data_IF_476863901372
#
_entry.id   IF_476863901372
#
_cell.length_a   1.000
_cell.length_b   1.000
_cell.length_c   1.000
_cell.angle_alpha   90.00
_cell.angle_beta   90.00
_cell.angle_gamma   90.00
#
_symmetry.space_group_name_H-M   'P 1'
#
loop_
_entity.id
_entity.type
_entity.pdbx_description
1 polymer ?
#
# COMPACT_ATOMS: atom_id res chain seq x y z
N UNK A 1 52.08 -39.94 26.27
CA UNK A 1 51.40 -39.72 25.23
C UNK A 1 50.23 -38.37 25.37
N UNK A 2 50.87 -37.66 24.87
CA UNK A 2 49.87 -36.56 24.60
C UNK A 2 50.72 -35.63 23.11
N UNK A 3 50.55 -35.77 21.95
CA UNK A 3 51.41 -35.23 20.70
C UNK A 3 50.99 -33.99 20.42
N UNK A 4 51.75 -33.36 20.09
CA UNK A 4 52.45 -31.88 19.70
C UNK A 4 51.32 -31.85 18.44
N UNK A 5 50.76 -31.27 17.84
CA UNK A 5 50.22 -31.09 16.65
C UNK A 5 50.42 -29.59 16.78
N UNK A 6 51.76 -28.84 16.14
CA UNK A 6 51.77 -27.85 15.32
C UNK A 6 50.84 -27.46 14.47
N UNK A 7 49.72 -26.44 14.84
CA UNK A 7 48.99 -25.74 14.06
C UNK A 7 49.46 -24.23 13.09
N UNK A 8 49.16 -24.03 11.84
CA UNK A 8 49.83 -23.11 10.99
C UNK A 8 49.39 -21.53 11.25
N UNK A 9 50.56 -20.95 10.75
CA UNK A 9 49.76 -19.54 11.13
C UNK A 9 49.09 -18.71 9.86
N UNK A 10 47.38 -18.90 10.49
CA UNK A 10 46.76 -18.07 9.19
C UNK A 10 46.87 -17.15 10.06
N UNK A 11 47.27 -16.18 8.24
CA UNK A 11 46.53 -14.79 9.04
C UNK A 11 45.36 -14.55 9.76
N UNK A 12 45.53 -13.84 11.05
CA UNK A 12 44.27 -13.31 11.82
C UNK A 12 43.66 -12.34 11.36
N UNK A 13 42.76 -12.35 10.47
CA UNK A 13 41.20 -11.34 10.31
C UNK A 13 41.10 -10.79 11.86
N UNK A 14 41.06 -9.46 11.92
CA UNK A 14 40.53 -8.75 12.99
C UNK A 14 39.44 -9.04 12.87
N UNK A 15 38.83 -9.58 14.20
CA UNK A 15 37.75 -10.12 15.01
C UNK A 15 37.27 -9.25 15.86
N UNK A 16 36.63 -8.62 15.70
CA UNK A 16 36.11 -7.41 16.53
C UNK A 16 35.64 -8.66 18.36
N UNK A 17 36.80 -8.12 19.04
CA UNK A 17 36.59 -9.05 20.40
C UNK A 17 36.02 -8.10 21.00
N UNK A 18 34.38 -8.72 21.54
CA UNK A 18 33.69 -8.13 22.57
C UNK A 18 34.18 -8.30 24.23
N UNK A 19 34.15 -6.91 24.62
CA UNK A 19 34.91 -6.73 26.02
C UNK A 19 33.86 -7.61 27.35
N UNK A 20 32.63 -7.38 26.69
CA UNK A 20 31.60 -8.26 27.99
C UNK A 20 31.28 -9.60 27.12
N UNK A 21 30.95 -10.42 28.25
CA UNK A 21 30.27 -11.43 28.21
C UNK A 21 28.87 -11.21 27.63
N UNK A 22 28.28 -12.24 26.48
CA UNK A 22 27.31 -11.84 25.86
C UNK A 22 26.41 -12.50 27.22
N UNK A 23 25.32 -11.42 27.73
CA UNK A 23 24.67 -11.73 29.03
C UNK A 23 23.16 -12.15 28.09
N UNK A 24 22.28 -12.62 28.10
CA UNK A 24 21.16 -13.09 27.84
C UNK A 24 20.38 -11.92 28.65
N UNK A 25 19.52 -11.17 27.89
CA UNK A 25 18.50 -10.15 28.64
C UNK A 25 17.56 -11.05 29.18
N UNK A 26 17.50 -10.52 30.59
CA UNK A 26 16.19 -11.22 31.32
C UNK A 26 14.85 -10.60 30.79
N UNK A 27 14.18 -11.24 29.62
CA UNK A 27 12.43 -11.17 28.85
C UNK A 27 11.67 -11.28 29.99
N UNK A 28 11.78 -10.36 31.35
CA UNK A 28 10.46 -10.37 32.14
C UNK A 28 9.83 -8.77 31.59
N UNK A 29 8.59 -8.34 31.09
CA UNK A 29 7.78 -7.69 31.18
C UNK A 29 7.51 -7.56 32.62
N UNK A 30 8.08 -6.59 33.54
CA UNK A 30 7.42 -6.81 34.64
C UNK A 30 6.35 -5.65 34.67
N UNK A 31 4.86 -6.38 34.47
CA UNK A 31 3.79 -5.68 35.00
C UNK A 31 3.45 -5.06 35.91
N UNK A 32 2.65 -3.83 36.21
CA UNK A 32 2.61 -2.65 37.03
C UNK A 32 2.63 -3.67 38.66
N UNK A 33 3.25 -2.90 39.53
CA UNK A 33 3.54 -3.32 41.17
C UNK A 33 4.08 -4.60 40.96
N UNK A 34 5.12 -4.79 41.42
CA UNK A 34 5.78 -5.92 42.39
C UNK A 34 6.54 -5.24 43.15
N UNK A 35 6.96 -4.26 43.80
CA UNK A 35 8.24 -4.07 44.64
C UNK A 35 8.70 -5.09 45.58
N UNK A 36 9.78 -5.70 45.97
CA UNK A 36 10.41 -5.90 47.30
C UNK A 36 11.72 -7.13 46.78
N UNK A 37 13.12 -6.59 47.11
CA UNK A 37 14.18 -7.52 47.13
C UNK A 37 15.21 -8.54 45.99
N UNK A 38 15.18 -7.63 45.54
CA UNK A 38 16.77 -8.15 44.67
C UNK A 38 17.77 -7.47 44.78
N UNK A 39 19.12 -7.28 45.58
CA UNK A 39 20.30 -7.16 45.33
C UNK A 39 20.72 -7.16 43.94
N UNK A 40 20.25 -6.11 43.25
CA UNK A 40 21.21 -6.35 42.08
C UNK A 40 22.69 -5.50 42.48
N UNK A 41 24.25 -6.57 41.81
CA UNK A 41 24.87 -5.81 41.71
C UNK A 41 25.02 -4.69 41.06
N UNK A 42 25.78 -3.69 41.66
CA UNK A 42 25.87 -2.37 41.16
C UNK A 42 26.72 -2.16 39.75
N UNK A 43 25.59 -1.91 38.73
CA UNK A 43 25.88 -2.51 37.31
C UNK A 43 26.80 -0.89 37.29
N UNK A 44 28.14 -1.54 36.49
CA UNK A 44 29.16 -0.61 36.44
C UNK A 44 29.15 -0.25 34.59
N UNK A 45 28.10 0.66 34.73
CA UNK A 45 28.36 0.98 33.41
C UNK A 45 29.32 2.05 33.33
N UNK A 46 30.17 1.54 32.31
CA UNK A 46 31.34 2.44 31.53
C UNK A 46 31.29 3.82 30.92
N UNK A 47 31.73 4.49 32.04
CA UNK A 47 31.47 6.01 31.10
C UNK A 47 31.81 6.36 29.94
N UNK A 48 30.91 6.29 28.76
CA UNK A 48 31.71 6.48 27.26
C UNK A 48 32.07 7.90 27.13
N UNK A 49 31.88 8.82 28.01
CA UNK A 49 32.82 9.99 28.34
C UNK A 49 34.52 9.69 28.90
N UNK A 50 34.56 8.61 29.02
CA UNK A 50 36.08 8.55 29.08
C UNK A 50 36.79 7.02 28.52
N UNK A 51 35.91 6.81 27.18
CA UNK A 51 36.28 6.09 26.21
C UNK A 51 37.08 6.34 25.31
N UNK A 52 38.38 6.09 25.43
CA UNK A 52 39.36 6.21 24.43
C UNK A 52 39.07 6.06 22.89
N UNK A 53 38.10 4.97 22.96
CA UNK A 53 37.90 4.26 21.27
C UNK A 53 36.28 5.18 20.71
N UNK A 54 36.21 6.30 21.48
CA UNK A 54 35.14 7.49 21.16
C UNK A 54 36.03 8.56 21.09
N UNK A 55 35.73 9.12 19.67
CA UNK A 55 36.28 10.16 19.46
C UNK A 55 35.25 11.70 19.60
N UNK A 56 35.21 12.04 20.11
CA UNK A 56 34.10 13.17 20.36
C UNK A 56 34.99 14.42 19.34
N UNK A 57 34.35 14.89 18.55
CA UNK A 57 34.57 16.09 17.26
C UNK A 57 34.32 15.89 16.13
N UNK A 58 34.57 16.63 15.05
CA UNK A 58 34.57 16.59 13.74
C UNK A 58 35.51 15.87 13.00
N UNK A 59 35.33 14.88 11.95
CA UNK A 59 36.64 13.99 11.61
C UNK A 59 37.23 14.31 10.45
N UNK A 60 37.09 15.71 10.10
CA UNK A 60 37.52 16.13 8.49
C UNK A 60 39.14 17.27 8.72
N UNK A 61 39.44 16.98 10.08
CA UNK A 61 40.95 18.00 10.51
C UNK A 61 41.65 16.94 11.54
N UNK A 62 41.66 15.75 11.25
CA UNK A 62 43.29 15.08 11.66
C UNK A 62 43.91 15.18 10.38
N UNK A 63 44.92 16.27 10.75
CA UNK A 63 46.09 16.57 9.79
C UNK A 63 47.17 15.71 11.16
N UNK A 64 47.44 14.58 10.86
CA UNK A 64 48.85 13.71 11.68
C UNK A 64 49.75 14.23 10.92
N UNK A 65 50.07 15.33 11.69
CA UNK A 65 51.50 15.76 11.96
C UNK A 65 52.07 16.30 12.99
N UNK A 66 53.47 15.17 13.15
CA UNK A 66 54.06 14.77 14.52
C UNK A 66 54.47 16.24 15.12
N UNK A 67 54.32 15.93 16.38
CA UNK A 67 54.42 17.34 17.20
C UNK A 67 56.75 16.81 17.63
N UNK A 68 57.11 17.57 17.16
CA UNK A 68 58.58 17.04 17.21
C UNK A 68 58.79 17.12 18.64
N UNK A 69 59.35 16.05 19.66
CA UNK A 69 59.63 15.34 20.67
C UNK A 69 59.46 14.42 21.48
N UNK A 70 58.23 13.74 21.35
CA UNK A 70 57.82 12.45 21.75
C UNK A 70 58.50 11.17 21.30
N UNK A 71 59.68 10.63 21.81
CA UNK A 71 59.86 9.51 21.04
C UNK A 71 58.54 8.28 21.02
N UNK A 72 58.59 7.57 20.02
CA UNK A 72 57.78 7.01 18.69
C UNK A 72 57.12 6.23 19.78
N UNK A 73 55.73 5.70 20.32
CA UNK A 73 55.09 4.69 20.99
C UNK A 73 55.18 3.34 20.77
N UNK A 74 56.10 2.90 19.31
CA UNK A 74 56.43 2.14 18.72
C UNK A 74 57.71 1.54 19.57
N UNK A 75 59.19 2.41 19.74
CA UNK A 75 60.18 2.08 19.93
C UNK A 75 59.97 2.07 21.90
N UNK A 76 58.89 2.24 22.33
CA UNK A 76 58.77 2.34 23.98
C UNK A 76 58.62 0.64 23.93
N UNK A 77 57.54 0.11 23.38
CA UNK A 77 56.80 -1.40 23.16
C UNK A 77 58.52 -2.14 22.62
N UNK A 78 58.97 -1.60 21.53
CA UNK A 78 60.14 -2.45 21.02
C UNK A 78 61.50 -3.12 22.39
N UNK A 79 61.09 -1.94 22.73
CA UNK A 79 62.35 -1.89 23.97
C UNK A 79 61.91 -2.61 25.35
N UNK A 80 60.45 -2.31 25.81
CA UNK A 80 60.23 -3.53 26.77
C UNK A 80 59.92 -4.83 26.11
N UNK A 81 59.45 -4.91 24.80
CA UNK A 81 59.78 -6.52 24.54
C UNK A 81 61.39 -6.75 24.73
N UNK A 82 62.17 -5.94 23.75
CA UNK A 82 63.52 -6.56 24.44
C UNK A 82 64.21 -6.88 25.57
N UNK A 83 63.53 -6.24 26.58
CA UNK A 83 63.90 -6.28 27.86
C UNK A 83 63.32 -7.67 28.24
N UNK A 84 61.98 -8.04 27.69
CA UNK A 84 61.45 -9.15 28.48
C UNK A 84 62.37 -10.65 27.52
N UNK A 85 62.51 -10.50 26.66
CA UNK A 85 62.96 -11.37 25.74
C UNK A 85 64.75 -11.66 26.24
N UNK A 86 65.00 -10.19 27.00
CA UNK A 86 67.07 -10.82 27.11
C UNK A 86 66.66 -11.40 28.85
N UNK A 87 65.85 -10.63 29.69
CA UNK A 87 65.58 -11.51 30.94
C UNK A 87 65.42 -13.16 30.74
N UNK A 88 64.19 -13.46 29.87
CA UNK A 88 64.52 -15.07 29.67
C UNK A 88 64.97 -15.49 29.06
N UNK A 89 66.18 -15.00 28.15
CA UNK A 89 67.29 -15.66 28.09
C UNK A 89 68.17 -15.45 29.00
N UNK A 90 68.17 -14.81 29.63
CA UNK A 90 69.10 -15.10 30.99
C UNK A 90 68.76 -16.23 31.49
N UNK A 91 67.52 -16.50 31.87
CA UNK A 91 66.78 -17.64 32.97
C UNK A 91 67.07 -18.85 32.41
N UNK A 92 66.69 -18.89 30.51
CA UNK A 92 67.44 -20.07 30.16
C UNK A 92 68.86 -20.47 30.27
N UNK A 93 69.65 -19.40 30.14
CA UNK A 93 70.95 -19.46 30.28
C UNK A 93 71.97 -20.12 31.69
N UNK A 94 70.81 -19.32 32.80
CA UNK A 94 71.04 -20.45 34.24
C UNK A 94 70.55 -21.38 34.14
N UNK A 95 69.48 -22.06 33.47
CA UNK A 95 68.84 -23.28 33.51
C UNK A 95 69.72 -24.36 32.64
N UNK A 96 70.98 -24.26 31.76
CA UNK A 96 71.55 -24.37 31.27
C UNK A 96 73.07 -24.76 31.64
N UNK A 97 73.56 -23.90 32.48
CA UNK A 97 74.71 -23.93 33.24
C UNK A 97 74.84 -25.37 34.19
N UNK A 98 75.48 -26.12 33.71
CA UNK A 98 75.70 -27.52 34.67
C UNK A 98 76.26 -27.19 36.17
N UNK A 99 75.19 -27.14 37.00
CA UNK A 99 75.56 -26.82 38.37
C UNK A 99 76.54 -27.58 39.02
N UNK A 100 77.47 -26.92 39.63
CA UNK A 100 78.49 -27.36 40.38
C UNK A 100 77.82 -27.73 41.61
N UNK A 101 78.33 -28.62 42.15
CA UNK A 101 77.56 -29.44 44.00
C UNK A 101 78.07 -28.42 44.99
N UNK A 102 77.05 -28.79 45.70
CA UNK A 102 77.33 -27.60 46.85
C UNK A 102 78.42 -27.80 47.75
N UNK A 103 79.02 -26.79 48.41
CA UNK A 103 80.08 -27.64 49.48
C UNK A 103 79.84 -27.92 50.15
N UNK A 104 80.27 -29.06 51.15
CA UNK A 104 80.00 -29.94 52.05
C UNK A 104 80.26 -29.02 53.23
N UNK A 105 79.38 -29.36 53.78
CA UNK A 105 79.31 -28.63 55.43
C UNK A 105 80.42 -27.45 56.37
N UNK A 106 80.47 -27.41 56.38
CA UNK A 106 82.20 -26.61 56.97
C UNK A 106 83.27 -26.36 55.85
N UNK A 107 83.92 -26.49 55.01
CA UNK A 107 83.83 -25.78 53.90
C UNK A 107 83.96 -25.06 52.19
N UNK A 108 84.60 -24.46 52.19
CA UNK A 108 84.47 -23.12 51.21
C UNK A 108 85.25 -23.22 49.95
N UNK A 109 84.08 -23.51 49.12
CA UNK A 109 85.19 -23.49 47.61
C UNK A 109 85.56 -22.21 47.27
N UNK A 110 87.03 -22.74 46.98
CA UNK A 110 88.36 -21.53 46.29
C UNK A 110 88.30 -21.95 45.21
N UNK A 111 88.21 -20.15 44.16
CA UNK A 111 88.46 -20.53 42.48
C UNK A 111 90.03 -20.83 42.64
N UNK A 112 90.64 -21.48 41.47
CA UNK A 112 91.37 -21.81 41.40
C UNK A 112 92.05 -21.48 39.93
N UNK A 113 93.14 -20.89 39.50
CA UNK A 113 92.90 -20.66 38.15
C UNK A 113 93.84 -21.76 37.32
N UNK A 114 92.24 -22.15 36.24
CA UNK A 114 92.72 -22.82 35.19
C UNK A 114 92.53 -22.60 34.18
N UNK A 115 93.18 -20.71 33.90
CA UNK A 115 93.36 -20.38 32.91
C UNK A 115 94.66 -21.03 32.17
N UNK A 116 94.72 -21.08 30.80
CA UNK A 116 95.86 -21.68 30.25
C UNK A 116 97.04 -20.71 30.36
N UNK A 117 98.26 -20.56 31.27
CA UNK A 117 99.16 -20.08 30.98
C UNK A 117 100.57 -20.72 30.57
N UNK A 118 100.59 -20.25 29.54
CA UNK A 118 101.58 -21.06 28.98
C UNK A 118 102.84 -19.61 28.15
N UNK A 119 104.09 -19.59 29.16
CA UNK A 119 105.26 -19.19 27.95
C UNK A 119 106.35 -19.70 27.31
N UNK A 120 106.33 -19.22 26.26
CA UNK A 120 106.86 -19.68 25.11
C UNK A 120 108.47 -19.38 25.19
N UNK A 121 109.10 -20.58 25.86
CA UNK A 121 110.55 -20.48 25.78
C UNK A 121 111.19 -20.97 24.35
N UNK A 122 111.76 -19.76 24.12
CA UNK A 122 112.65 -19.57 22.31
C UNK A 122 113.75 -20.10 22.61
N UNK A 123 114.50 -21.42 23.01
CA UNK A 123 116.10 -21.65 22.90
C UNK A 123 116.04 -22.68 21.22
N UNK A 124 116.95 -22.85 20.82
CA UNK A 124 117.01 -23.14 19.75
C UNK A 124 118.23 -24.51 19.51
N UNK A 125 117.40 -25.91 19.71
CA UNK A 125 118.24 -27.19 20.00
C UNK A 125 118.98 -27.09 19.15
N UNK A 126 120.40 -27.20 19.95
CA UNK A 126 121.84 -27.92 19.02
C UNK A 126 121.55 -28.92 17.64
N UNK A 127 121.68 -28.77 16.52
CA UNK A 127 122.49 -30.27 15.46
C UNK A 127 123.45 -30.77 15.89
N UNK A 128 123.62 -31.90 16.09
CA UNK A 128 124.90 -32.77 15.84
C UNK A 128 124.81 -33.85 14.77
N UNK A 129 125.64 -33.21 13.68
CA UNK A 129 125.69 -34.27 12.79
C UNK A 129 126.55 -35.67 12.80
N UNK A 130 126.12 -36.90 12.82
CA UNK A 130 126.95 -38.29 12.99
C UNK A 130 126.85 -38.62 11.96
N UNK A 131 128.03 -38.96 11.54
CA UNK A 131 128.54 -39.59 10.11
C UNK A 131 128.94 -40.57 10.15
N UNK A 132 128.33 -41.62 9.91
CA UNK A 132 128.60 -43.30 10.31
C UNK A 132 129.20 -44.28 8.84
N UNK A 133 129.78 -44.85 8.62
CA UNK A 133 130.09 -45.57 7.33
C UNK A 133 128.96 -46.34 6.74
N UNK A 134 129.15 -46.35 5.40
CA UNK A 134 128.45 -47.16 4.52
C UNK A 134 128.96 -48.43 4.25
N UNK A 135 128.09 -49.32 4.46
CA UNK A 135 128.63 -50.73 3.45
C UNK A 135 127.18 -51.00 2.63
N UNK A 136 127.47 -51.12 1.56
CA UNK A 136 127.09 -51.44 0.36
C UNK A 136 125.42 -52.37 0.49
N UNK A 137 124.20 -51.60 0.61
CA UNK A 137 123.03 -52.25 0.70
C UNK A 137 122.84 -53.19 -0.67
N UNK A 138 123.07 -54.53 -0.45
CA UNK A 138 121.89 -54.92 -1.19
C UNK A 138 120.84 -55.30 -1.21
N UNK A 139 119.78 -55.02 -2.12
CA UNK A 139 118.25 -55.06 -1.71
C UNK A 139 118.04 -56.18 -1.53
N UNK A 140 117.44 -56.43 -0.09
CA UNK A 140 116.80 -57.69 0.70
C UNK A 140 115.28 -57.54 -0.04
N UNK A 141 115.07 -58.98 -0.42
CA UNK A 141 113.23 -58.74 -1.10
C UNK A 141 112.58 -58.45 0.66
N UNK A 142 111.05 -58.03 0.54
CA UNK A 142 110.41 -57.56 1.91
C UNK A 142 110.06 -58.79 2.44
N UNK A 143 110.46 -59.18 3.85
CA UNK A 143 109.91 -60.39 4.83
C UNK A 143 108.43 -60.42 4.88
N UNK A 144 107.87 -61.48 3.97
CA UNK A 144 106.76 -61.92 3.70
C UNK A 144 105.82 -61.63 5.64
N UNK A 145 104.79 -61.08 5.41
CA UNK A 145 104.23 -61.18 6.91
C UNK A 145 103.60 -61.83 7.48
N UNK A 146 103.82 -61.80 8.26
CA UNK A 146 103.72 -63.22 9.36
C UNK A 146 102.06 -63.02 9.63
N UNK A 147 101.65 -63.83 9.38
CA UNK A 147 100.01 -64.39 9.93
C UNK A 147 99.59 -64.88 10.75
N UNK A 148 99.20 -65.18 12.58
CA UNK A 148 99.15 -66.51 12.89
C UNK A 148 98.31 -67.15 12.52
N UNK A 149 98.34 -68.53 13.02
CA UNK A 149 97.24 -69.33 13.13
C UNK A 149 96.17 -68.85 13.80
N UNK A 150 94.36 -69.13 13.10
CA UNK A 150 93.83 -69.02 14.21
C UNK A 150 93.41 -69.70 15.18
N UNK A 151 93.53 -69.75 16.30
CA UNK A 151 93.25 -70.24 17.44
C UNK A 151 91.66 -70.13 18.23
N UNK A 152 91.17 -71.36 17.71
CA UNK A 152 89.89 -70.64 18.35
C UNK A 152 88.87 -71.35 17.66
N UNK A 153 87.78 -71.98 18.20
CA UNK A 153 86.26 -72.29 16.97
C UNK A 153 85.60 -71.60 16.72
N UNK A 154 85.35 -71.79 15.45
CA UNK A 154 83.94 -70.53 14.85
C UNK A 154 82.98 -71.14 15.11
N UNK A 155 82.20 -70.49 16.20
CA UNK A 155 80.32 -70.49 16.13
C UNK A 155 79.88 -69.46 15.96
N UNK A 156 78.77 -69.98 14.32
CA UNK A 156 78.16 -69.18 14.09
C UNK A 156 76.40 -69.48 14.95
N UNK A 157 75.62 -68.28 14.91
CA UNK A 157 74.52 -68.26 16.16
C UNK A 157 73.63 -67.74 14.68
N UNK A 158 72.52 -67.70 14.55
CA UNK A 158 71.61 -66.96 13.49
C UNK A 158 70.29 -67.33 14.01
N UNK A 159 69.26 -66.32 14.42
CA UNK A 159 67.81 -66.54 14.34
C UNK A 159 66.70 -66.87 13.35
N UNK A 160 66.34 -67.43 13.43
CA UNK A 160 65.65 -68.23 11.97
C UNK A 160 64.20 -67.23 12.13
N UNK A 161 63.62 -66.88 11.40
CA UNK A 161 62.00 -66.57 10.64
C UNK A 161 61.34 -66.99 12.07
N UNK A 162 60.67 -66.62 12.97
CA UNK A 162 59.62 -67.10 13.70
C UNK A 162 60.05 -67.30 15.52
N UNK A 163 61.45 -67.39 15.34
CA UNK A 163 62.02 -67.41 16.50
C UNK A 163 61.73 -67.14 17.82
N UNK A 164 61.68 -65.45 17.69
CA UNK A 164 61.41 -64.81 18.19
C UNK A 164 60.06 -63.83 18.44
N UNK A 165 58.79 -64.24 17.46
CA UNK A 165 57.33 -64.09 17.78
C UNK A 165 57.16 -63.87 19.01
N UNK A 166 56.29 -63.09 19.16
CA UNK A 166 55.80 -63.06 20.55
C UNK A 166 54.25 -63.37 19.93
N UNK A 167 53.12 -63.79 20.03
CA UNK A 167 51.88 -63.73 19.53
C UNK A 167 51.32 -62.18 20.53
N UNK A 168 51.23 -62.70 21.59
CA UNK A 168 50.48 -61.47 22.29
C UNK A 168 50.96 -60.10 22.15
N UNK A 169 52.06 -60.11 21.87
CA UNK A 169 52.65 -58.69 21.60
C UNK A 169 52.24 -58.14 20.51
N UNK A 170 52.55 -59.01 18.98
CA UNK A 170 52.45 -58.45 17.61
C UNK A 170 50.44 -58.42 17.58
N UNK A 171 49.49 -58.92 18.00
CA UNK A 171 48.65 -59.00 17.88
C UNK A 171 47.58 -57.90 18.36
N UNK A 172 48.24 -57.01 19.56
CA UNK A 172 47.56 -55.99 20.50
C UNK A 172 47.83 -55.02 19.37
N UNK A 173 48.35 -54.45 18.99
CA UNK A 173 47.77 -53.29 17.70
C UNK A 173 46.77 -53.42 16.78
N UNK A 174 46.88 -54.67 16.35
CA UNK A 174 45.63 -55.15 14.94
C UNK A 174 44.51 -55.51 16.28
N UNK A 175 44.01 -55.74 17.44
CA UNK A 175 42.88 -56.07 17.96
C UNK A 175 42.15 -54.47 18.53
N UNK A 176 43.62 -53.72 18.53
CA UNK A 176 43.23 -52.07 19.21
C UNK A 176 42.48 -51.33 17.92
N UNK A 177 43.03 -51.64 16.99
CA UNK A 177 42.68 -51.10 15.68
C UNK A 177 41.11 -51.36 15.36
N UNK A 178 41.00 -52.97 15.35
CA UNK A 178 39.84 -53.48 15.02
C UNK A 178 38.78 -53.04 16.15
N UNK A 179 38.69 -53.47 17.72
CA UNK A 179 38.15 -52.69 18.47
C UNK A 179 37.35 -51.49 18.22
N UNK A 180 38.74 -50.75 18.58
CA UNK A 180 38.52 -49.11 18.25
C UNK A 180 37.52 -48.71 17.06
N UNK A 181 37.81 -49.42 15.71
CA UNK A 181 36.97 -48.66 14.28
C UNK A 181 35.91 -49.87 14.48
N UNK A 182 35.37 -50.59 15.33
CA UNK A 182 33.82 -51.10 15.71
C UNK A 182 33.52 -50.39 16.57
N UNK A 183 34.02 -50.51 17.70
CA UNK A 183 33.02 -48.80 18.56
C UNK A 183 33.01 -47.18 17.83
N UNK A 184 33.91 -47.26 16.94
CA UNK A 184 33.22 -45.89 16.26
C UNK A 184 32.90 -45.53 15.10
N UNK A 185 32.72 -47.34 14.45
CA UNK A 185 31.93 -47.16 13.54
C UNK A 185 30.13 -46.95 14.03
N UNK A 186 30.05 -48.13 15.29
CA UNK A 186 28.67 -48.63 15.53
C UNK A 186 28.02 -47.15 16.73
N UNK A 187 29.43 -46.46 17.10
CA UNK A 187 28.71 -45.17 17.92
C UNK A 187 28.03 -44.32 16.81
N UNK A 188 28.75 -43.95 15.58
CA UNK A 188 27.97 -43.05 14.58
C UNK A 188 27.27 -43.42 13.81
N UNK A 189 26.66 -44.82 13.55
CA UNK A 189 25.37 -45.62 13.15
C UNK A 189 24.67 -45.19 14.20
N UNK A 190 24.72 -45.10 15.55
CA UNK A 190 23.65 -44.93 16.57
C UNK A 190 23.28 -43.26 16.20
N UNK A 191 24.35 -42.89 16.20
CA UNK A 191 24.19 -41.44 16.74
C UNK A 191 23.31 -40.46 14.97
N UNK A 192 23.74 -41.53 14.25
CA UNK A 192 22.77 -41.06 12.87
C UNK A 192 21.36 -41.52 13.17
N UNK A 193 21.33 -43.05 13.40
CA UNK A 193 19.87 -43.34 13.46
C UNK A 193 18.89 -42.40 15.03
N UNK A 194 19.99 -42.51 15.76
CA UNK A 194 19.13 -40.97 16.69
C UNK A 194 18.71 -39.74 16.00
N UNK A 195 19.71 -38.84 15.09
CA UNK A 195 19.32 -37.62 14.88
C UNK A 195 17.70 -38.02 13.71
N UNK A 196 18.18 -39.08 12.46
CA UNK A 196 17.31 -39.42 11.79
C UNK A 196 15.79 -39.55 12.16
N UNK A 197 15.49 -40.06 13.66
CA UNK A 197 14.51 -40.33 14.55
C UNK A 197 13.99 -38.86 14.76
N UNK A 198 14.50 -38.35 15.38
CA UNK A 198 14.46 -36.99 15.53
C UNK A 198 13.94 -35.85 14.26
N UNK A 199 14.54 -36.07 13.75
CA UNK A 199 14.20 -35.04 12.67
C UNK A 199 12.77 -35.63 11.70
N UNK A 200 12.37 -36.94 11.87
CA UNK A 200 11.20 -37.74 11.62
C UNK A 200 10.11 -37.35 12.25
N UNK A 201 10.46 -37.08 13.62
CA UNK A 201 9.25 -36.96 14.73
C UNK A 201 9.26 -34.88 14.48
N UNK A 202 10.35 -34.54 14.21
CA UNK A 202 10.05 -32.83 13.61
C UNK A 202 9.22 -33.07 12.47
N UNK A 203 9.88 -33.81 11.07
CA UNK A 203 8.24 -33.77 10.32
C UNK A 203 7.52 -33.51 10.53
N UNK A 204 6.90 -34.82 10.99
CA UNK A 204 5.82 -35.77 11.50
C UNK A 204 4.81 -34.30 12.73
N UNK A 205 5.65 -33.89 13.46
CA UNK A 205 4.75 -33.09 14.41
C UNK A 205 4.25 -31.78 13.49
N UNK A 206 5.38 -30.91 12.38
CA UNK A 206 5.16 -29.92 11.69
C UNK A 206 4.37 -30.46 10.77
N UNK A 207 4.08 -31.23 10.20
CA UNK A 207 2.82 -31.77 9.18
C UNK A 207 1.68 -32.40 9.66
N UNK A 208 1.44 -32.40 11.11
CA UNK A 208 0.46 -32.73 11.95
C UNK A 208 -0.07 -31.22 12.27
N UNK A 209 0.78 -29.95 12.59
CA UNK A 209 0.26 -28.84 12.79
C UNK A 209 0.14 -28.11 11.54
N UNK A 210 0.90 -27.94 10.48
CA UNK A 210 0.19 -27.80 9.09
C UNK A 210 -0.95 -28.21 8.93
N UNK A 211 -2.00 -29.74 8.91
CA UNK A 211 -2.91 -30.20 8.54
C UNK A 211 -3.98 -29.31 9.06
N UNK A 212 -4.00 -28.96 10.62
CA UNK A 212 -4.71 -28.49 11.65
C UNK A 212 -5.08 -26.78 11.18
N UNK A 213 -3.71 -26.28 10.95
CA UNK A 213 -3.97 -24.93 10.38
C UNK A 213 -4.75 -24.94 8.94
N UNK A 214 -4.02 -26.01 8.21
CA UNK A 214 -4.95 -26.14 6.77
C UNK A 214 -6.62 -25.94 6.96
N UNK A 215 -6.76 -27.04 7.64
CA UNK A 215 -8.68 -27.51 7.74
C UNK A 215 -8.93 -26.20 8.87
N UNK A 216 -8.48 -25.27 9.90
CA UNK A 216 -9.49 -24.29 10.15
C UNK A 216 -9.25 -22.36 9.11
N UNK A 217 -7.95 -22.62 7.98
CA UNK A 217 -8.31 -22.02 7.36
C UNK A 217 -9.33 -22.41 5.96
N UNK A 218 -9.51 -23.57 6.02
CA UNK A 218 -10.68 -23.86 5.21
C UNK A 218 -11.98 -23.32 5.70
N UNK A 219 -12.55 -24.20 7.13
CA UNK A 219 -12.95 -23.25 7.88
C UNK A 219 -14.15 -21.69 7.74
N UNK A 220 -12.60 -21.42 8.03
CA UNK A 220 -13.00 -19.76 8.44
C UNK A 220 -13.40 -19.14 6.67
N UNK A 221 -12.62 -19.48 5.71
CA UNK A 221 -12.87 -18.77 4.68
C UNK A 221 -13.80 -19.70 4.36
N UNK A 222 -14.97 -20.84 4.42
CA UNK A 222 -16.16 -21.04 3.96
C UNK A 222 -17.30 -19.82 4.86
N UNK A 223 -16.91 -20.08 5.86
CA UNK A 223 -17.32 -18.80 7.10
C UNK A 223 -17.48 -17.47 6.36
N UNK A 224 -16.28 -17.08 6.07
CA UNK A 224 -16.48 -15.97 5.51
C UNK A 224 -17.22 -15.32 4.48
N UNK A 225 -16.95 -16.83 3.34
CA UNK A 225 -17.54 -16.75 2.00
C UNK A 225 -19.23 -16.45 2.04
N UNK A 226 -19.82 -17.18 2.90
CA UNK A 226 -21.04 -17.13 4.01
C UNK A 226 -21.55 -16.36 3.89
N UNK A 227 -20.87 -15.58 4.96
CA UNK A 227 -20.94 -14.50 5.42
C UNK A 227 -21.09 -12.82 4.67
N UNK A 228 -20.31 -13.07 3.78
CA UNK A 228 -19.63 -12.17 2.45
C UNK A 228 -21.15 -12.00 1.63
N UNK A 229 -21.34 -13.24 1.07
CA UNK A 229 -22.58 -13.70 0.18
C UNK A 229 -24.34 -13.07 0.90
N UNK A 230 -23.98 -13.40 2.45
CA UNK A 230 -25.44 -12.93 2.84
C UNK A 230 -25.01 -10.71 2.88
N UNK A 231 -24.06 -10.80 3.20
CA UNK A 231 -23.77 -8.98 3.42
C UNK A 231 -23.81 -8.67 2.10
N UNK A 232 -23.78 -8.99 0.74
CA UNK A 232 -23.78 -8.69 -0.43
C UNK A 232 -25.40 -8.54 -0.63
N UNK A 233 -25.86 -10.18 -0.35
CA UNK A 233 -27.45 -9.80 -0.54
C UNK A 233 -28.18 -8.87 -0.01
N UNK A 234 -28.10 -8.70 1.21
CA UNK A 234 -28.58 -7.62 2.42
C UNK A 234 -28.39 -5.91 1.79
N UNK A 235 -27.66 -5.81 0.82
CA UNK A 235 -27.01 -4.91 0.79
C UNK A 235 -27.99 -4.08 -0.52
N UNK A 236 -27.90 -5.31 -1.22
CA UNK A 236 -28.58 -5.09 -2.69
C UNK A 236 -29.98 -5.23 -2.04
N UNK A 237 -30.88 -5.86 -1.13
CA UNK A 237 -31.58 -5.71 -0.49
C UNK A 237 -32.12 -4.16 -0.23
N UNK A 238 -31.24 -3.88 1.07
CA UNK A 238 -31.44 -2.15 0.88
C UNK A 238 -30.92 -1.36 -0.22
N UNK A 239 -30.55 -1.83 -1.15
CA UNK A 239 -30.50 -0.42 -2.24
C UNK A 239 -31.34 -0.39 -3.00
N UNK A 240 -32.03 -1.44 -3.04
CA UNK A 240 -33.79 -1.15 -3.88
C UNK A 240 -35.04 -0.43 -3.02
N UNK A 241 -34.60 -1.07 -1.74
CA UNK A 241 -35.57 -0.21 -0.77
C UNK A 241 -34.90 0.96 -0.73
N UNK A 242 -34.19 2.06 -1.17
CA UNK A 242 -33.42 2.91 -1.07
C UNK A 242 -33.74 3.66 -2.12
N UNK A 243 -33.68 3.06 -3.69
CA UNK A 243 -34.14 3.49 -4.83
C UNK A 243 -35.84 3.77 -4.95
N UNK A 244 -36.77 2.62 -4.54
CA UNK A 244 -38.11 2.57 -4.25
C UNK A 244 -38.67 3.53 -3.52
N UNK A 245 -38.17 4.22 -2.46
CA UNK A 245 -38.36 5.27 -1.38
C UNK A 245 -38.16 6.06 -1.94
N UNK A 246 -37.03 6.68 -2.72
CA UNK A 246 -36.72 7.62 -3.49
C UNK A 246 -37.43 7.86 -4.85
N UNK A 247 -37.83 7.22 -5.44
CA UNK A 247 -38.89 7.24 -6.28
C UNK A 247 -40.02 7.41 -5.51
N UNK A 248 -40.66 7.12 -4.75
CA UNK A 248 -41.93 7.23 -4.02
C UNK A 248 -41.35 9.10 -3.50
N UNK A 249 -40.82 9.20 -2.88
CA UNK A 249 -40.22 10.52 -2.58
C UNK A 249 -40.32 11.40 -3.51
N UNK A 250 -39.93 11.32 -4.80
CA UNK A 250 -39.73 11.92 -6.28
C UNK A 250 -41.31 12.06 -6.06
N UNK A 251 -41.94 10.80 -6.93
CA UNK A 251 -43.51 11.72 -7.07
C UNK A 251 -44.51 11.95 -6.30
N UNK A 252 -44.54 11.74 -4.94
CA UNK A 252 -44.75 12.38 -3.76
C UNK A 252 -44.73 14.32 -3.91
N UNK A 253 -43.40 14.64 -4.18
CA UNK A 253 -42.77 15.45 -4.27
C UNK A 253 -43.44 16.13 -5.32
N UNK A 254 -43.31 15.70 -6.41
CA UNK A 254 -43.84 16.31 -7.79
C UNK A 254 -45.85 16.41 -7.69
N UNK A 255 -46.26 15.45 -6.86
CA UNK A 255 -47.99 15.12 -7.05
C UNK A 255 -48.02 16.98 -5.86
N UNK A 256 -47.05 17.08 -4.85
CA UNK A 256 -47.71 18.29 -3.88
C UNK A 256 -47.71 19.61 -4.95
N UNK A 257 -46.10 19.27 -5.53
CA UNK A 257 -45.90 20.85 -6.50
C UNK A 257 -46.81 21.10 -7.48
N UNK A 258 -47.10 19.99 -8.18
CA UNK A 258 -48.22 20.43 -9.26
C UNK A 258 -49.90 20.38 -8.60
N UNK A 259 -50.15 20.04 -7.60
CA UNK A 259 -51.02 20.39 -6.47
C UNK A 259 -51.07 22.11 -6.04
N UNK A 260 -49.86 22.09 -5.79
CA UNK A 260 -49.95 23.62 -5.82
C UNK A 260 -50.01 24.65 -6.81
N UNK A 261 -49.48 24.25 -7.52
CA UNK A 261 -49.20 25.32 -8.87
C UNK A 261 -50.05 24.98 -9.32
N UNK A 262 -51.02 24.27 -9.87
CA UNK A 262 -52.47 24.45 -10.29
C UNK A 262 -53.66 24.80 -9.02
N UNK A 263 -53.38 25.02 -7.93
CA UNK A 263 -54.13 25.44 -7.05
C UNK A 263 -53.61 27.06 -7.35
N UNK A 264 -52.96 27.86 -7.38
CA UNK A 264 -52.44 28.82 -7.92
C UNK A 264 -52.79 29.63 -9.28
N UNK A 265 -52.27 28.76 -10.58
CA UNK A 265 -53.08 29.02 -11.64
C UNK A 265 -53.90 29.12 -12.01
N UNK A 266 -55.29 27.55 -11.56
CA UNK A 266 -56.63 28.04 -11.83
C UNK A 266 -56.75 29.32 -11.46
N UNK A 267 -56.88 30.30 -10.45
CA UNK A 267 -57.83 30.81 -10.38
C UNK A 267 -57.08 32.29 -10.82
N UNK A 268 -55.95 32.12 -11.18
CA UNK A 268 -55.13 33.27 -12.06
C UNK A 268 -55.29 33.34 -13.46
N UNK A 269 -55.42 32.25 -14.03
CA UNK A 269 -56.05 32.36 -15.49
C UNK A 269 -57.95 32.26 -15.63
N UNK A 270 -58.29 31.80 -14.36
CA UNK A 270 -59.53 32.33 -14.30
C UNK A 270 -60.14 33.79 -14.59
N UNK A 271 -58.93 34.09 -13.35
CA UNK A 271 -59.31 35.77 -13.62
C UNK A 271 -59.10 36.34 -14.50
N UNK A 272 -57.79 36.21 -15.25
CA UNK A 272 -57.33 36.98 -16.65
C UNK A 272 -58.30 36.45 -17.57
N UNK A 273 -58.73 35.67 -17.83
CA UNK A 273 -60.07 35.33 -18.49
C UNK A 273 -60.99 36.19 -18.80
N UNK A 274 -61.61 36.21 -17.35
CA UNK A 274 -62.75 36.88 -16.69
C UNK A 274 -62.37 38.58 -17.08
N UNK A 275 -61.21 38.73 -16.72
CA UNK A 275 -60.84 39.85 -17.36
C UNK A 275 -60.47 40.64 -18.58
N UNK A 276 -60.25 39.40 -19.48
CA UNK A 276 -59.81 39.45 -21.15
C UNK A 276 -61.85 39.57 -21.82
N UNK A 277 -62.45 39.16 -20.55
CA UNK A 277 -63.89 39.25 -21.10
C UNK A 277 -64.26 38.00 -21.70
N UNK A 278 -64.27 36.74 -21.99
CA UNK A 278 -64.29 35.48 -22.38
C UNK A 278 -65.36 34.94 -21.74
N UNK A 279 -65.50 35.10 -19.98
CA UNK A 279 -66.60 34.45 -19.63
C UNK A 279 -67.64 35.95 -19.55
N UNK A 280 -69.08 35.42 -20.31
CA UNK A 280 -69.94 36.79 -20.31
C UNK A 280 -70.98 35.95 -19.37
N UNK A 281 -72.61 36.86 -19.05
CA UNK A 281 -72.93 36.33 -18.33
C UNK A 281 -74.37 36.13 -19.23
N UNK A 282 -74.95 34.94 -20.00
CA UNK A 282 -75.67 34.64 -20.67
C UNK A 282 -76.68 35.32 -21.02
N UNK A 283 -77.10 35.88 -19.63
CA UNK A 283 -78.43 36.49 -19.53
C UNK A 283 -77.93 38.38 -20.49
N UNK A 284 -77.02 38.56 -19.97
CA UNK A 284 -76.61 39.97 -20.31
C UNK A 284 -76.45 40.25 -21.82
N UNK A 285 -75.42 39.02 -22.31
CA UNK A 285 -75.40 38.87 -23.73
C UNK A 285 -76.60 38.16 -24.66
N UNK A 286 -78.02 38.03 -23.95
CA UNK A 286 -79.40 37.64 -25.11
C UNK A 286 -79.78 39.16 -24.61
N UNK A 287 -79.42 39.71 -23.65
CA UNK A 287 -80.05 41.39 -23.53
C UNK A 287 -79.63 42.31 -24.57
N UNK A 288 -78.39 42.23 -24.95
CA UNK A 288 -77.72 42.49 -25.50
C UNK A 288 -77.55 42.19 -27.05
N UNK A 289 -78.06 40.92 -27.39
CA UNK A 289 -77.89 40.49 -29.02
C UNK A 289 -79.74 40.02 -29.29
N UNK A 290 -80.13 39.79 -28.09
CA UNK A 290 -82.00 39.53 -28.65
C UNK A 290 -82.30 40.47 -27.91
N UNK A 291 -82.73 40.84 -27.13
CA UNK A 291 -83.49 42.16 -26.82
C UNK A 291 -83.40 43.81 -26.66
N UNK A 292 -82.49 44.21 -27.08
CA UNK A 292 -82.32 45.12 -27.41
C UNK A 292 -82.45 45.70 -28.44
N UNK A 293 -81.99 45.07 -29.72
CA UNK A 293 -82.07 45.07 -31.60
C UNK A 293 -83.60 44.48 -31.23
N UNK A 294 -84.39 43.84 -30.66
CA UNK A 294 -85.74 43.98 -31.03
C UNK A 294 -86.56 45.08 -30.34
N UNK A 295 -86.10 45.75 -28.96
CA UNK A 295 -86.52 47.05 -28.25
C UNK A 295 -86.66 47.78 -29.57
N UNK A 296 -85.89 48.49 -30.20
CA UNK A 296 -85.44 49.11 -31.51
C UNK A 296 -85.82 48.97 -32.49
N UNK A 297 -85.96 48.06 -32.74
CA UNK A 297 -86.73 47.67 -34.05
C UNK A 297 -88.27 47.99 -33.75
N UNK A 298 -88.47 47.39 -32.48
CA UNK A 298 -90.34 48.06 -32.69
C UNK A 298 -90.20 49.93 -31.97
N UNK A 299 -89.31 50.29 -31.69
CA UNK A 299 -89.40 51.75 -31.17
C UNK A 299 -89.39 52.17 -32.65
N UNK A 300 -88.48 51.57 -33.54
CA UNK A 300 -88.42 52.14 -35.11
C UNK A 300 -90.33 51.89 -35.43
N UNK A 301 -90.52 50.46 -35.44
CA UNK A 301 -91.84 50.64 -36.37
C UNK A 301 -92.72 51.51 -35.60
N UNK A 302 -93.15 51.99 -34.17
CA UNK A 302 -93.62 52.73 -33.71
C UNK A 302 -93.81 54.47 -34.05
N UNK A 303 -92.39 54.55 -34.10
CA UNK A 303 -92.08 55.42 -34.84
C UNK A 303 -92.44 55.69 -36.61
N UNK A 304 -92.29 54.78 -37.49
CA UNK A 304 -93.03 54.83 -38.44
C UNK A 304 -94.66 54.53 -38.40
N UNK A 305 -95.19 53.95 -38.30
CA UNK A 305 -96.61 54.55 -37.30
C UNK A 305 -96.88 55.67 -37.19
N UNK A 306 -95.82 56.40 -36.37
CA UNK A 306 -96.07 58.07 -35.65
C UNK A 306 -96.18 58.79 -37.32
N UNK A 307 -95.13 58.38 -38.18
CA UNK A 307 -94.72 58.90 -38.85
C UNK A 307 -96.03 59.14 -40.10
N UNK A 308 -96.15 57.91 -40.50
CA UNK A 308 -97.37 57.49 -41.36
C UNK A 308 -98.87 58.53 -40.84
N UNK A 309 -98.79 58.45 -39.95
CA UNK A 309 -99.87 58.75 -39.27
C UNK A 309 -99.91 60.25 -39.23
N UNK A 310 -98.93 60.95 -38.81
CA UNK A 310 -98.11 62.65 -39.17
C UNK A 310 -98.99 62.78 -40.76
N UNK A 311 -98.44 62.03 -41.93
CA UNK A 311 -98.40 62.10 -42.96
C UNK A 311 -99.94 61.70 -43.86
N UNK A 312 -100.58 61.11 -43.01
CA UNK A 312 -102.08 60.74 -43.32
C UNK A 312 -102.81 62.16 -42.91
N UNK A 313 -102.27 62.42 -41.41
CA UNK A 313 -102.92 63.65 -41.27
C UNK A 313 -102.52 64.71 -42.21
N UNK A 314 -101.35 65.35 -42.28
CA UNK A 314 -101.18 66.41 -43.37
C UNK A 314 -102.04 65.98 -44.50
N UNK A 315 -101.80 64.94 -44.85
CA UNK A 315 -103.35 64.35 -46.59
C UNK A 315 -104.26 65.08 -46.38
N UNK A 316 -104.95 64.79 -45.09
CA UNK A 316 -106.19 64.86 -44.72
C UNK A 316 -106.43 66.75 -44.80
N UNK A 317 -105.77 66.85 -43.88
CA UNK A 317 -105.02 68.70 -43.73
C UNK A 317 -105.25 69.51 -45.23
N UNK A 318 -104.86 68.88 -45.85
CA UNK A 318 -104.61 69.40 -47.33
C UNK A 318 -105.67 68.91 -48.12
N UNK A 319 -106.13 68.12 -48.14
CA UNK A 319 -107.55 67.78 -48.78
C UNK A 319 -108.97 68.73 -48.14
N UNK A 320 -108.97 68.71 -46.85
CA UNK A 320 -109.93 69.41 -45.96
C UNK A 320 -110.01 71.25 -46.65
N UNK A 321 -108.52 71.77 -46.83
CA UNK A 321 -107.98 73.03 -47.24
C UNK A 321 -108.65 72.99 -48.84
N UNK A 322 -108.68 71.98 -49.67
CA UNK A 322 -108.84 71.96 -50.86
C UNK A 322 -110.01 72.29 -51.28
N UNK A 323 -111.02 71.16 -50.39
CA UNK A 323 -112.51 71.15 -50.60
C UNK A 323 -113.06 72.63 -49.64
N UNK A 324 -112.72 73.38 -48.99
CA UNK A 324 -112.51 74.53 -48.46
C UNK A 324 -112.26 75.69 -49.49
N UNK A 325 -111.17 75.49 -50.06
CA UNK A 325 -111.02 76.49 -51.49
C UNK A 325 -111.83 75.89 -52.26
N UNK A 326 -112.18 75.26 -52.97
CA UNK A 326 -113.15 74.95 -53.94
C UNK A 326 -114.28 75.19 -53.55
N UNK A 327 -114.88 75.18 -52.46
CA UNK A 327 -116.35 75.51 -51.41
C UNK A 327 -116.17 77.46 -51.52
N UNK A 328 -115.14 77.64 -51.60
CA UNK A 328 -114.90 79.11 -51.97
C UNK A 328 -115.00 79.88 -53.26
N UNK A 329 -114.27 78.81 -54.47
CA UNK A 329 -114.39 78.89 -55.90
C UNK A 329 -115.54 78.91 -56.02
N UNK A 330 -116.64 77.57 -55.79
CA UNK A 330 -117.90 77.55 -56.11
C UNK A 330 -118.80 78.78 -55.07
N UNK A 331 -118.64 79.33 -54.58
CA UNK A 331 -119.69 79.87 -53.76
C UNK A 331 -119.37 81.74 -54.75
N UNK A 332 -118.23 82.15 -55.13
CA UNK A 332 -117.70 82.91 -56.26
C UNK A 332 -118.52 82.91 -57.57
N UNK A 333 -118.60 81.82 -58.07
CA UNK A 333 -119.13 81.19 -59.37
C UNK A 333 -120.65 81.28 -59.14
N UNK A 334 -121.59 81.06 -57.95
CA UNK A 334 -123.31 81.30 -57.79
C UNK A 334 -123.53 83.00 -57.79
N UNK A 335 -122.66 83.70 -57.53
CA UNK A 335 -123.07 84.97 -57.36
C UNK A 335 -122.98 85.52 -58.74
N UNK A 336 -122.69 84.90 -59.68
CA UNK A 336 -121.97 85.66 -61.02
C UNK A 336 -123.81 85.22 -62.23
N UNK A 337 -124.64 84.66 -61.91
CA UNK A 337 -125.09 83.86 -62.24
C UNK A 337 -126.89 84.17 -62.75
N UNK A 338 -127.40 85.43 -62.24
CA UNK A 338 -128.83 85.88 -62.70
C UNK A 338 -128.95 86.98 -63.35
N UNK A 339 -128.90 86.95 -64.53
CA UNK A 339 -129.84 87.54 -65.50
C UNK A 339 -130.01 87.16 -67.23
N UNK A 340 -130.84 87.05 -67.86
CA UNK A 340 -132.05 86.00 -68.60
C UNK A 340 -131.78 86.33 -69.79
N UNK A 341 -131.61 85.27 -71.06
CA UNK A 341 -132.27 85.02 -72.01
C UNK A 341 -131.42 85.38 -73.52
N UNK A 342 -131.69 85.27 -74.84
CA UNK A 342 -132.16 84.48 -75.58
C UNK A 342 -131.27 83.11 -76.34
N UNK A 343 -132.50 82.37 -77.26
CA UNK A 343 -131.99 81.61 -78.25
C UNK A 343 -131.03 80.65 -79.08
N UNK A 344 -131.05 79.33 -79.00
CA UNK A 344 -131.13 79.09 -80.52
C UNK A 344 -131.23 77.41 -80.02
N UNK A 345 -131.44 76.78 -80.88
CA UNK A 345 -131.83 75.33 -80.87
C UNK A 345 -131.24 74.22 -81.90
N UNK A 346 -131.24 72.76 -81.46
CA UNK A 346 -131.03 72.02 -82.44
C UNK A 346 -129.86 71.20 -81.77
N UNK A 347 -130.16 69.57 -82.66
CA UNK A 347 -130.06 68.37 -81.24
C UNK A 347 -129.77 67.27 -81.48
N UNK A 348 -130.02 65.97 -80.66
CA UNK A 348 -129.80 64.47 -80.62
C UNK A 348 -127.97 63.84 -80.59
N UNK A 349 -127.85 63.02 -80.54
CA UNK A 349 -128.55 61.86 -80.76
C UNK A 349 -127.16 60.82 -79.82
N UNK A 350 -127.90 59.80 -79.29
CA UNK A 350 -127.65 58.39 -78.81
C UNK A 350 -126.23 57.50 -79.23
N UNK A 351 -125.81 57.05 -78.51
CA UNK A 351 -125.77 55.62 -77.88
C UNK A 351 -124.69 54.72 -77.02
N UNK A 352 -125.12 53.72 -76.31
CA UNK A 352 -124.90 52.48 -75.64
C UNK A 352 -122.94 52.15 -75.96
N UNK A 353 -122.65 51.16 -74.87
CA UNK A 353 -123.11 50.47 -73.97
C UNK A 353 -122.10 49.31 -73.23
N UNK A 354 -122.43 48.53 -72.36
CA UNK A 354 -122.28 47.33 -71.75
C UNK A 354 -120.67 47.03 -71.58
N UNK A 355 -120.23 47.08 -70.44
CA UNK A 355 -119.60 45.83 -69.69
C UNK A 355 -119.19 44.25 -70.15
N UNK A 356 -118.91 43.54 -69.27
CA UNK A 356 -118.18 43.43 -67.91
C UNK A 356 -116.63 42.01 -68.38
N UNK A 357 -116.37 41.61 -67.19
CA UNK A 357 -115.97 40.56 -66.58
C UNK A 357 -114.40 40.48 -65.73
N UNK A 358 -114.71 40.49 -64.32
CA UNK A 358 -114.35 39.04 -63.72
C UNK A 358 -113.61 38.06 -63.83
N UNK A 359 -113.17 37.80 -62.87
CA UNK A 359 -112.31 36.50 -62.66
C UNK A 359 -111.39 36.22 -60.79
N UNK A 360 -111.88 35.13 -60.06
CA UNK A 360 -112.00 34.96 -58.87
C UNK A 360 -110.33 34.20 -58.23
N UNK A 361 -109.70 34.23 -57.11
CA UNK A 361 -108.92 33.15 -56.86
C UNK A 361 -108.64 33.19 -55.50
N UNK A 362 -109.36 31.86 -54.49
CA UNK A 362 -109.03 32.38 -53.19
C UNK A 362 -107.76 30.97 -52.84
N UNK A 363 -107.40 30.66 -51.72
CA UNK A 363 -107.00 29.22 -51.34
C UNK A 363 -105.42 29.71 -50.77
N UNK A 364 -105.29 29.57 -49.52
CA UNK A 364 -104.66 28.26 -48.31
C UNK A 364 -103.15 28.14 -48.32
N UNK A 365 -102.84 27.65 -47.27
CA UNK A 365 -101.65 28.10 -46.39
C UNK A 365 -100.58 26.60 -45.48
N UNK A 366 -99.76 27.55 -44.58
CA UNK A 366 -99.28 26.06 -43.51
C UNK A 366 -97.67 25.85 -44.48
N UNK A 367 -96.92 25.68 -43.52
CA UNK A 367 -96.59 25.75 -41.72
C UNK A 367 -94.63 25.46 -41.87
N UNK A 368 -94.11 25.94 -40.63
CA UNK A 368 -93.17 25.88 -40.00
C UNK A 368 -91.74 25.70 -40.76
#
# INVERSE_FOLDING_TARGET
MASVLTDRTSRAVNTYTYTSRPRALPCQRRRYRDNFLQEEEPMRYGNIMYDRRVIRGNTYALQTGQLPGQPDPLELQRQQQAKRRALARKRAQEQLRPRTPEPLEGRKHVDVQTELYLEEIADRMVEVDVECQTDAFLDRPSTPLFIPAKTGKDVDTEILEGELFDFDLEVKPMLEVLVGKTIEQSLLEVMEEEELANLQAMQYAYEEIRNIELAEVQRLEEQERRHREEKERRKQQQWEMVNKHKETSQKIAARVFAQRYLADLLPSVFSSLRDSGYFYDPIERDIEMGFLPWLMDEVEKTMEYSMVGRTVLDMLIREVVEKRLSMYENKENKHQSLRPKDEHGGPGVLEAGRVPKATWGWTGPIAF
#
